data_IF_439268671006
#
_entry.id   IF_439268671006
#
_cell.length_a   1.000
_cell.length_b   1.000
_cell.length_c   1.000
_cell.angle_alpha   90.00
_cell.angle_beta   90.00
_cell.angle_gamma   90.00
#
_symmetry.space_group_name_H-M   'P 1'
#
loop_
_entity.id
_entity.type
_entity.pdbx_description
1 polymer ?
#
# COMPACT_ATOMS: atom_id res chain seq x y z
N UNK A 1 -7.00 -10.29 -10.79
CA UNK A 1 -7.33 -10.78 -9.53
C UNK A 1 -5.82 -10.68 -8.79
N UNK A 2 -6.07 -10.50 -7.44
CA UNK A 2 -4.18 -10.05 -7.14
C UNK A 2 -4.03 -10.55 -5.88
N UNK A 3 -3.64 -11.99 -5.54
CA UNK A 3 -3.02 -12.88 -4.29
C UNK A 3 -2.21 -12.08 -3.52
N UNK A 4 -1.97 -12.47 -2.59
CA UNK A 4 -0.41 -12.09 -1.86
C UNK A 4 -0.47 -12.63 -0.30
N UNK A 5 0.75 -13.60 0.21
CA UNK A 5 1.20 -14.05 1.46
C UNK A 5 1.94 -12.95 2.32
N UNK A 6 1.64 -12.57 2.89
CA UNK A 6 2.58 -11.82 3.92
C UNK A 6 2.60 -11.89 5.52
N UNK A 7 4.03 -11.88 5.70
CA UNK A 7 4.30 -12.35 7.33
C UNK A 7 4.93 -11.37 7.38
N UNK A 8 5.36 -10.52 8.81
CA UNK A 8 6.31 -9.65 9.50
C UNK A 8 6.39 -9.77 11.00
N UNK A 9 6.89 -8.85 11.79
CA UNK A 9 7.09 -8.71 12.84
C UNK A 9 5.92 -8.13 13.87
N UNK A 10 4.86 -7.34 12.47
CA UNK A 10 3.17 -7.16 13.16
C UNK A 10 2.50 -8.22 13.26
N UNK A 11 2.20 -8.83 14.27
CA UNK A 11 1.06 -9.75 14.28
C UNK A 11 1.92 -11.39 14.84
N UNK A 12 3.14 -11.48 14.42
CA UNK A 12 3.41 -12.95 13.86
C UNK A 12 2.76 -13.68 13.38
N UNK A 13 1.95 -13.54 12.47
CA UNK A 13 1.07 -14.51 12.06
C UNK A 13 1.02 -14.50 10.04
N UNK A 14 1.04 -15.50 9.75
CA UNK A 14 0.95 -15.27 7.95
C UNK A 14 -0.87 -14.93 8.04
N UNK A 15 -0.61 -13.94 6.33
CA UNK A 15 -2.01 -13.16 6.57
C UNK A 15 -1.92 -13.55 4.73
N UNK A 16 -3.29 -13.70 4.35
CA UNK A 16 -3.51 -13.98 3.27
C UNK A 16 -4.62 -12.89 2.62
N UNK A 17 -3.49 -12.15 1.52
CA UNK A 17 -4.48 -11.20 1.13
C UNK A 17 -4.86 -11.29 -0.54
N UNK A 18 -6.58 -10.65 -1.22
CA UNK A 18 -6.85 -10.90 -1.94
C UNK A 18 -7.55 -9.88 -2.44
N UNK A 19 -6.57 -9.45 -2.83
CA UNK A 19 -7.46 -7.46 -4.02
C UNK A 19 -7.97 -8.02 -4.98
N UNK A 20 -8.95 -7.27 -5.66
CA UNK A 20 -9.63 -6.96 -6.99
C UNK A 20 -9.71 -5.25 -7.27
N UNK A 21 -9.34 -4.95 -8.22
CA UNK A 21 -10.12 -3.60 -8.83
C UNK A 21 -11.17 -4.40 -9.90
N UNK A 22 -12.35 -3.49 -9.46
CA UNK A 22 -13.58 -3.20 -10.55
C UNK A 22 -13.41 -1.76 -11.37
N UNK A 23 -13.24 -1.58 -12.59
CA UNK A 23 -13.28 -0.27 -13.04
C UNK A 23 -14.58 -0.03 -13.68
N UNK A 24 -15.35 1.34 -13.12
CA UNK A 24 -16.22 1.87 -12.54
C UNK A 24 -16.78 2.54 -14.39
N UNK A 25 -15.19 3.72 -14.55
CA UNK A 25 -15.10 4.48 -15.42
C UNK A 25 -13.60 3.90 -15.67
N UNK A 26 -12.88 5.37 -17.07
CA UNK A 26 -11.52 5.23 -17.09
C UNK A 26 -10.88 6.02 -15.94
N UNK A 27 -11.53 6.86 -15.32
CA UNK A 27 -10.76 7.47 -13.91
C UNK A 27 -11.50 6.68 -12.59
N UNK A 28 -12.09 5.93 -12.70
CA UNK A 28 -12.86 5.40 -11.41
C UNK A 28 -12.34 3.98 -11.47
N UNK A 29 -12.17 3.56 -9.96
CA UNK A 29 -12.21 2.06 -9.69
C UNK A 29 -12.82 1.84 -8.29
N UNK A 30 -13.72 0.57 -8.18
CA UNK A 30 -14.00 0.05 -7.14
C UNK A 30 -13.17 -1.10 -6.51
N UNK A 31 -12.31 -0.69 -5.59
CA UNK A 31 -11.37 -1.82 -4.98
C UNK A 31 -12.35 -3.12 -4.39
N UNK A 32 -11.95 -3.93 -3.92
CA UNK A 32 -12.21 -4.77 -2.53
C UNK A 32 -11.43 -5.31 -2.56
N UNK A 33 -10.78 -5.62 -1.22
CA UNK A 33 -9.35 -5.91 -0.63
C UNK A 33 -10.09 -6.88 0.61
N UNK A 34 -10.01 -8.33 0.97
CA UNK A 34 -9.98 -9.37 2.01
C UNK A 34 -8.77 -9.18 2.51
N UNK A 35 -8.26 -9.77 3.84
CA UNK A 35 -7.46 -10.14 4.28
C UNK A 35 -8.00 -11.49 5.09
N UNK A 36 -7.21 -12.28 5.39
CA UNK A 36 -7.46 -13.44 6.45
C UNK A 36 -6.07 -13.65 7.55
N UNK A 37 -6.39 -13.67 8.58
CA UNK A 37 -5.30 -13.67 9.42
C UNK A 37 -5.13 -15.35 9.97
N UNK A 38 -4.27 -16.20 9.18
CA UNK A 38 -4.20 -17.66 9.41
C UNK A 38 -4.00 -18.54 10.84
N UNK A 39 -3.58 -17.31 11.86
CA UNK A 39 -3.45 -17.69 13.14
C UNK A 39 -5.19 -17.48 14.08
N UNK A 40 -5.72 -16.66 13.40
CA UNK A 40 -7.10 -16.25 14.42
C UNK A 40 -8.16 -17.12 13.23
N UNK A 41 -7.78 -16.99 12.26
CA UNK A 41 -8.99 -17.03 11.20
C UNK A 41 -9.76 -16.15 10.85
N UNK A 42 -9.63 -15.01 11.19
CA UNK A 42 -11.01 -13.61 11.23
C UNK A 42 -10.42 -13.00 10.05
N UNK A 43 -11.48 -12.33 9.56
CA UNK A 43 -11.47 -11.92 8.12
C UNK A 43 -11.15 -10.51 8.13
N UNK A 44 -11.07 -9.84 7.71
CA UNK A 44 -11.03 -8.11 7.04
C UNK A 44 -11.50 -7.65 5.89
N UNK A 45 -12.25 -7.04 5.11
CA UNK A 45 -12.33 -6.69 4.46
C UNK A 45 -12.37 -4.73 4.36
N UNK A 46 -12.35 -4.78 3.17
CA UNK A 46 -11.61 -3.07 2.45
C UNK A 46 -12.85 -3.28 1.13
N UNK A 47 -13.11 -1.98 1.32
CA UNK A 47 -13.88 -1.77 -0.04
C UNK A 47 -13.54 -0.07 -0.12
N UNK A 48 -13.36 0.08 -1.44
CA UNK A 48 -12.45 1.61 -0.94
C UNK A 48 -13.02 1.98 -3.08
N UNK A 49 -13.50 3.19 -3.28
CA UNK A 49 -14.16 4.05 -4.56
C UNK A 49 -12.03 4.73 -4.59
N UNK A 50 -11.74 4.48 -5.81
CA UNK A 50 -10.53 5.10 -5.95
C UNK A 50 -10.70 6.05 -7.18
N UNK A 51 -10.32 7.31 -7.58
CA UNK A 51 -10.25 7.93 -8.39
C UNK A 51 -9.07 8.29 -9.11
N UNK A 52 -8.65 8.27 -10.09
CA UNK A 52 -7.75 9.45 -10.52
C UNK A 52 -7.46 10.57 -11.53
N UNK A 53 -6.81 11.15 -10.65
CA UNK A 53 -6.95 12.86 -10.99
C UNK A 53 -5.70 13.12 -11.76
N UNK A 54 -5.86 12.80 -13.44
CA UNK A 54 -4.54 13.17 -14.15
C UNK A 54 -4.88 15.05 -14.25
N UNK A 55 -3.48 15.20 -13.50
CA UNK A 55 -2.90 16.40 -13.94
C UNK A 55 -1.65 16.66 -14.42
N UNK A 56 -1.30 17.54 -15.00
CA UNK A 56 -0.33 17.76 -16.11
C UNK A 56 1.47 17.58 -15.37
N UNK A 57 1.08 17.62 -14.11
CA UNK A 57 2.10 18.28 -12.70
C UNK A 57 2.25 17.00 -11.90
N UNK A 58 1.51 15.83 -11.89
CA UNK A 58 1.55 14.75 -11.10
C UNK A 58 0.84 13.59 -11.57
N UNK A 59 0.77 11.90 -11.66
CA UNK A 59 -0.12 10.93 -11.40
C UNK A 59 -0.48 11.61 -10.14
N UNK A 60 -1.67 11.98 -10.08
CA UNK A 60 -2.56 11.88 -8.11
C UNK A 60 -3.73 10.44 -8.50
N UNK A 61 -3.86 10.29 -7.31
CA UNK A 61 -4.83 8.98 -6.86
C UNK A 61 -5.49 9.39 -5.66
N UNK A 62 -6.78 9.61 -5.48
CA UNK A 62 -7.29 9.64 -3.82
C UNK A 62 -8.12 8.61 -4.07
N UNK A 63 -8.75 8.08 -3.20
CA UNK A 63 -9.51 7.30 -2.67
C UNK A 63 -10.46 7.17 -1.09
N UNK A 64 -11.90 6.82 -1.08
CA UNK A 64 -12.24 6.94 -0.19
C UNK A 64 -12.41 5.56 0.00
N UNK A 65 -12.83 4.98 1.36
CA UNK A 65 -13.25 4.06 1.70
C UNK A 65 -13.81 2.65 3.09
N UNK A 66 -14.58 2.08 3.07
CA UNK A 66 -15.04 1.43 4.41
C UNK A 66 -14.11 0.39 4.60
N UNK A 67 -14.10 0.02 5.83
CA UNK A 67 -12.77 -0.71 6.07
C UNK A 67 -13.95 -1.59 7.10
N UNK A 68 -14.36 -2.97 7.23
CA UNK A 68 -14.74 -3.73 8.31
C UNK A 68 -14.01 -5.04 8.86
N UNK A 69 -14.24 -5.56 9.64
CA UNK A 69 -13.29 -6.65 10.15
C UNK A 69 -13.84 -7.59 11.75
N UNK A 70 -13.98 -8.95 11.74
CA UNK A 70 -13.94 -9.83 12.87
C UNK A 70 -14.16 -9.16 13.96
N UNK A 71 -14.71 -8.78 14.86
CA UNK A 71 -14.67 -7.82 16.09
C UNK A 71 -14.41 -6.81 16.21
N UNK A 72 -14.22 -6.01 14.83
CA UNK A 72 -13.91 -4.73 14.91
C UNK A 72 -15.26 -3.94 14.50
N UNK A 73 -14.86 -2.34 14.69
CA UNK A 73 -16.18 -1.21 14.15
C UNK A 73 -15.95 -1.37 13.15
N UNK A 74 -16.62 -0.72 12.43
CA UNK A 74 -16.87 -0.27 10.62
C UNK A 74 -15.54 0.83 11.56
N UNK A 75 -14.82 1.27 9.75
CA UNK A 75 -13.69 2.33 9.94
C UNK A 75 -13.96 2.95 8.61
N UNK A 76 -13.33 4.28 8.36
CA UNK A 76 -13.21 4.66 7.38
C UNK A 76 -11.97 4.87 6.94
N UNK A 77 -11.74 4.99 5.54
CA UNK A 77 -10.39 5.39 5.24
C UNK A 77 -10.42 6.23 3.81
N UNK A 78 -9.49 7.09 3.92
CA UNK A 78 -8.80 8.01 2.89
C UNK A 78 -7.71 8.03 2.22
N UNK A 79 -7.23 7.64 1.35
CA UNK A 79 -5.85 7.37 1.04
C UNK A 79 -5.72 8.42 -0.62
N UNK A 80 -4.26 9.23 -0.56
CA UNK A 80 -4.03 10.08 -1.71
C UNK A 80 -2.53 9.29 -2.02
N UNK A 81 -2.15 9.59 -2.82
CA UNK A 81 -0.79 9.43 -3.75
C UNK A 81 -0.60 10.66 -4.80
N UNK A 82 0.47 11.04 -4.80
CA UNK A 82 1.00 11.42 -5.88
C UNK A 82 2.66 11.36 -6.38
N UNK A 83 2.34 11.01 -7.41
CA UNK A 83 3.36 10.75 -7.77
C UNK A 83 4.07 11.55 -9.78
N UNK A 84 5.57 11.37 -9.41
CA UNK A 84 6.07 12.10 -10.57
C UNK A 84 7.62 11.05 -11.24
N UNK A 85 7.74 10.66 -12.74
CA UNK A 85 8.88 10.52 -12.76
C UNK A 85 10.06 11.80 -12.54
N UNK A 86 11.41 11.45 -11.74
CA UNK A 86 12.56 12.21 -12.27
C UNK A 86 13.41 12.09 -13.49
N UNK A 87 13.32 10.71 -13.86
CA UNK A 87 14.25 10.54 -15.53
C UNK A 87 13.11 10.27 -16.48
N UNK A 88 13.45 11.19 -17.68
CA UNK A 88 12.77 10.92 -18.39
C UNK A 88 12.30 9.68 -18.63
N UNK A 89 13.34 8.79 -18.52
CA UNK A 89 13.64 6.95 -18.50
C UNK A 89 12.16 6.54 -17.63
N UNK A 90 11.18 7.33 -16.79
CA UNK A 90 10.93 6.57 -15.63
C UNK A 90 11.03 5.93 -14.57
N UNK A 91 12.76 5.34 -14.88
CA UNK A 91 13.30 4.62 -13.79
C UNK A 91 13.65 4.85 -11.82
N UNK A 92 13.73 6.41 -12.30
CA UNK A 92 13.83 7.15 -11.03
C UNK A 92 12.35 7.82 -10.77
N UNK A 93 11.54 7.31 -9.62
CA UNK A 93 10.12 8.24 -9.42
C UNK A 93 9.84 8.53 -8.02
N UNK A 94 9.66 9.96 -7.70
CA UNK A 94 9.05 10.22 -6.47
C UNK A 94 7.54 10.10 -6.19
N UNK A 95 7.27 9.92 -5.44
CA UNK A 95 5.90 9.51 -4.63
C UNK A 95 5.99 10.29 -3.29
N UNK A 96 4.63 10.96 -3.13
CA UNK A 96 4.15 11.35 -1.68
C UNK A 96 3.18 10.94 -1.77
N UNK A 97 2.54 10.20 -0.16
CA UNK A 97 1.27 9.79 0.03
C UNK A 97 0.80 10.03 1.26
N UNK A 98 -0.77 9.85 1.12
CA UNK A 98 -1.04 10.67 2.54
C UNK A 98 -2.11 9.09 2.80
N UNK A 99 -2.35 8.81 3.95
CA UNK A 99 -3.20 8.16 4.53
C UNK A 99 -4.29 9.05 5.89
N UNK A 100 -5.29 8.28 6.01
CA UNK A 100 -6.65 8.59 6.70
C UNK A 100 -7.42 8.19 7.09
N UNK A 101 -7.04 7.75 8.45
CA UNK A 101 -8.57 6.69 8.90
C UNK A 101 -9.29 6.90 10.09
N UNK A 102 -10.08 6.62 10.26
CA UNK A 102 -10.83 7.42 11.52
C UNK A 102 -12.06 6.18 11.67
N UNK A 103 -12.30 5.97 12.94
CA UNK A 103 -13.48 4.83 13.77
C UNK A 103 -15.11 5.15 13.14
N UNK A 104 -16.05 4.20 13.52
CA UNK A 104 -16.86 4.50 13.07
C UNK A 104 -17.62 5.99 13.63
N UNK A 105 -17.06 6.26 14.72
CA UNK A 105 -17.46 7.47 15.85
C UNK A 105 -16.61 8.47 16.18
N UNK A 106 -15.34 8.36 14.42
CA UNK A 106 -14.39 9.48 14.39
C UNK A 106 -14.08 10.10 15.66
N UNK A 107 -13.58 9.20 17.11
CA UNK A 107 -12.69 9.12 18.14
C UNK A 107 -11.15 9.34 17.86
N UNK A 108 -10.98 7.65 17.35
CA UNK A 108 -9.81 7.45 16.85
C UNK A 108 -9.36 7.83 15.57
N UNK A 109 -8.20 8.76 15.49
CA UNK A 109 -7.79 9.50 13.99
C UNK A 109 -6.44 9.05 13.90
N UNK A 110 -6.34 8.37 12.89
CA UNK A 110 -4.71 7.67 12.48
C UNK A 110 -4.13 8.71 11.13
N UNK A 111 -3.39 9.65 11.01
CA UNK A 111 -2.86 10.17 9.98
C UNK A 111 -1.47 9.88 9.75
N UNK A 112 -0.98 9.18 8.43
CA UNK A 112 0.01 8.89 7.84
C UNK A 112 0.65 9.70 6.49
N UNK A 113 1.89 9.69 6.68
CA UNK A 113 2.33 10.72 5.46
C UNK A 113 3.44 9.66 5.42
N UNK A 114 3.82 9.54 4.28
CA UNK A 114 5.02 9.03 3.65
C UNK A 114 5.49 9.72 2.38
N UNK A 115 6.92 10.12 2.54
CA UNK A 115 7.72 10.52 1.09
C UNK A 115 8.39 9.39 0.09
N UNK A 116 8.67 8.60 -0.96
CA UNK A 116 9.14 7.75 -1.35
C UNK A 116 10.17 8.14 -2.82
N UNK A 117 11.26 7.54 -2.74
CA UNK A 117 11.89 7.82 -3.71
C UNK A 117 11.79 6.09 -4.38
N UNK A 118 11.14 5.58 -5.49
CA UNK A 118 11.75 4.29 -6.14
C UNK A 118 12.63 4.35 -7.36
N UNK A 119 13.46 3.18 -7.62
CA UNK A 119 14.65 3.06 -8.33
C UNK A 119 14.25 1.87 -8.93
N UNK A 120 13.63 1.78 -10.48
CA UNK A 120 13.16 0.40 -11.02
C UNK A 120 14.78 -0.04 -11.51
N UNK A 121 15.45 -0.87 -11.25
CA UNK A 121 16.60 -1.82 -12.34
C UNK A 121 16.32 -2.63 -13.17
N UNK A 122 16.08 -2.68 -14.18
CA UNK A 122 15.33 -3.45 -15.69
C UNK A 122 16.38 -4.18 -15.60
N UNK A 123 16.63 -5.69 -15.80
CA UNK A 123 17.68 -6.15 -16.30
C UNK A 123 18.85 -7.35 -15.40
N UNK A 124 18.50 -7.60 -14.81
CA UNK A 124 19.27 -8.62 -14.36
C UNK A 124 19.06 -10.18 -13.78
N UNK A 125 19.46 -10.44 -15.34
CA UNK A 125 19.06 -11.76 -15.75
C UNK A 125 17.75 -12.31 -15.43
N UNK A 126 16.91 -11.59 -16.30
CA UNK A 126 15.91 -11.54 -16.27
C UNK A 126 15.02 -11.30 -15.12
N UNK A 127 15.47 -10.96 -14.44
CA UNK A 127 14.32 -10.10 -12.84
C UNK A 127 14.48 -8.88 -12.93
N UNK A 128 13.15 -8.79 -12.31
CA UNK A 128 13.22 -7.38 -12.28
C UNK A 128 13.05 -7.16 -10.59
N UNK A 129 14.33 -5.94 -10.62
CA UNK A 129 14.72 -5.17 -9.07
C UNK A 129 14.02 -3.84 -9.19
N UNK A 130 13.43 -3.59 -8.01
CA UNK A 130 12.95 -2.23 -7.47
C UNK A 130 13.07 -2.20 -6.36
N UNK A 131 14.61 -1.15 -6.01
CA UNK A 131 14.54 -0.50 -5.01
C UNK A 131 13.80 0.85 -4.49
N UNK A 132 13.44 1.06 -3.02
CA UNK A 132 12.61 2.04 -2.72
C UNK A 132 13.08 2.62 -1.22
N UNK A 133 13.13 3.73 -1.29
CA UNK A 133 14.05 4.51 -0.15
C UNK A 133 12.63 5.05 0.25
N UNK A 134 12.24 5.19 1.59
CA UNK A 134 10.96 5.96 1.69
C UNK A 134 11.22 6.46 3.52
N UNK A 135 10.21 7.45 3.94
CA UNK A 135 10.50 8.44 5.18
C UNK A 135 9.25 8.20 4.99
N UNK A 136 8.43 8.04 6.73
CA UNK A 136 7.21 8.17 7.19
C UNK A 136 7.35 9.06 7.86
N UNK A 137 6.59 9.88 7.51
CA UNK A 137 6.29 11.73 8.20
C UNK A 137 5.92 11.40 9.39
N UNK A 138 4.81 10.57 9.41
CA UNK A 138 4.07 10.67 10.98
C UNK A 138 4.89 10.10 12.16
N UNK A 139 5.55 8.85 11.80
CA UNK A 139 6.80 8.14 12.74
C UNK A 139 7.53 8.11 12.94
N UNK A 140 7.94 9.70 11.63
CA UNK A 140 9.74 10.02 11.81
C UNK A 140 10.67 9.09 11.69
N UNK A 141 10.22 7.87 11.03
CA UNK A 141 11.22 6.71 10.85
C UNK A 141 11.61 6.57 9.28
N UNK A 142 12.98 6.49 9.17
CA UNK A 142 13.55 5.80 7.52
C UNK A 142 12.89 4.33 6.65
N UNK A 143 12.41 3.60 5.58
CA UNK A 143 12.34 2.89 5.21
C UNK A 143 12.90 2.06 3.86
N UNK A 144 13.25 1.33 4.17
CA UNK A 144 13.87 0.43 2.55
C UNK A 144 12.74 -0.52 2.23
N UNK A 145 12.29 -0.19 0.94
CA UNK A 145 11.78 -1.63 0.30
C UNK A 145 12.90 -2.30 -1.05
N UNK A 146 12.80 -3.97 -1.10
CA UNK A 146 13.24 -4.53 -2.27
C UNK A 146 12.37 -5.40 -2.67
N UNK A 147 11.87 -5.29 -4.13
CA UNK A 147 11.33 -6.04 -4.70
C UNK A 147 11.98 -7.03 -6.27
N UNK A 148 12.00 -8.23 -5.63
CA UNK A 148 12.65 -8.70 -6.84
C UNK A 148 11.48 -9.73 -7.54
N UNK A 149 11.07 -9.56 -8.84
CA UNK A 149 10.42 -10.70 -9.17
C UNK A 149 8.85 -10.59 -8.29
N UNK A 150 8.72 -11.63 -7.30
CA UNK A 150 7.37 -11.89 -6.29
C UNK A 150 7.61 -11.93 -5.63
N UNK A 151 8.48 -11.27 -4.50
CA UNK A 151 9.01 -11.26 -3.24
C UNK A 151 9.11 -10.25 -3.36
N UNK A 152 8.65 -9.07 -2.05
CA UNK A 152 9.17 -7.99 -1.39
C UNK A 152 9.51 -8.19 0.49
N UNK A 153 10.43 -7.94 0.41
CA UNK A 153 11.30 -7.45 1.86
C UNK A 153 10.78 -5.53 1.99
N UNK A 154 10.16 -5.43 3.41
CA UNK A 154 10.21 -3.86 3.83
C UNK A 154 10.38 -4.37 5.44
N UNK A 155 11.50 -3.35 5.47
CA UNK A 155 11.96 -2.53 6.88
C UNK A 155 12.64 -1.24 6.94
N UNK A 156 11.97 -0.94 8.46
CA UNK A 156 12.81 0.28 8.88
C UNK A 156 12.93 0.47 10.20
N UNK A 157 13.73 1.59 10.26
CA UNK A 157 14.46 2.36 11.57
C UNK A 157 14.13 2.09 12.86
N UNK A 158 12.95 1.40 13.03
CA UNK A 158 12.56 1.17 14.27
C UNK A 158 12.62 -0.71 14.58
N UNK A 159 13.16 -1.26 13.25
CA UNK A 159 13.07 -2.80 13.49
C UNK A 159 11.75 -3.32 12.92
N UNK A 160 11.08 -2.76 12.57
CA UNK A 160 9.75 -3.66 11.80
C UNK A 160 10.06 -4.08 10.47
N UNK A 161 9.75 -4.82 9.82
CA UNK A 161 9.88 -5.60 9.09
C UNK A 161 8.30 -6.59 8.43
N UNK A 162 8.73 -6.83 7.13
CA UNK A 162 7.50 -8.02 6.83
C UNK A 162 8.05 -8.49 5.09
N UNK A 163 7.75 -9.21 4.99
CA UNK A 163 8.06 -10.06 4.07
C UNK A 163 6.67 -9.95 3.03
N UNK A 164 6.39 -10.08 1.79
CA UNK A 164 5.66 -9.74 1.02
C UNK A 164 5.69 -11.51 -0.46
N UNK A 165 4.73 -11.87 -0.06
CA UNK A 165 4.88 -12.79 -1.72
C UNK A 165 3.65 -12.65 -2.60
N UNK A 166 3.66 -12.20 -3.85
CA UNK A 166 2.88 -12.18 -4.75
C UNK A 166 2.60 -13.74 -5.55
N UNK A 167 1.19 -13.94 -5.37
CA UNK A 167 0.61 -15.02 -6.38
C UNK A 167 0.46 -15.25 -7.33
#
# INVERSE_FOLDING_TARGET
>A
MDTSLRYGSDGKALCIHAKKDFPISSDLLFQVHGIVDTKTGNPTCLARITRDLLSELADTRVGFGVRYGAGEKLAYNVRGRAGRPITSSGMLSLDIKGRYDADKDLTERKTRGAIELTWKILNFKDQDLRLRLGYNISEKVPYFQIRENNWTLNADGNGKWNVRYDL
#
